data_IF_187101675322
#
_entry.id   IF_187101675322
#
_cell.length_a   1.000
_cell.length_b   1.000
_cell.length_c   1.000
_cell.angle_alpha   90.00
_cell.angle_beta   90.00
_cell.angle_gamma   90.00
#
_symmetry.space_group_name_H-M   'P 1'
#
loop_
_entity.id
_entity.type
_entity.pdbx_description
1 polymer ?
#
# COMPACT_ATOMS: atom_id res chain seq x y z
N UNK A 1 49.62 27.72 -60.44
CA UNK A 1 49.50 26.53 -60.04
C UNK A 1 49.62 26.62 -58.27
N UNK A 2 47.94 26.48 -57.76
CA UNK A 2 48.27 26.10 -56.25
C UNK A 2 47.14 25.69 -55.80
N UNK A 3 46.80 24.65 -56.15
CA UNK A 3 45.36 23.93 -56.02
C UNK A 3 45.27 23.63 -53.84
N UNK A 4 44.71 24.28 -53.15
CA UNK A 4 44.47 23.39 -51.85
C UNK A 4 42.74 23.63 -51.90
N UNK A 5 42.36 22.61 -51.68
CA UNK A 5 40.83 22.08 -51.32
C UNK A 5 40.44 22.65 -50.53
N UNK A 6 39.20 23.16 -49.81
CA UNK A 6 38.89 23.71 -48.88
C UNK A 6 37.34 22.63 -48.74
N UNK A 7 37.58 21.47 -47.81
CA UNK A 7 36.67 20.66 -48.11
C UNK A 7 36.58 19.70 -47.21
N UNK A 8 36.65 20.06 -45.57
CA UNK A 8 36.44 19.76 -44.28
C UNK A 8 35.87 19.78 -43.08
N UNK A 9 34.79 20.70 -42.92
CA UNK A 9 34.89 21.32 -41.96
C UNK A 9 33.09 21.20 -41.63
N UNK A 10 32.46 20.93 -42.80
CA UNK A 10 31.16 20.49 -43.05
C UNK A 10 30.25 19.36 -42.36
N UNK A 11 31.11 18.54 -41.59
CA UNK A 11 30.61 17.14 -41.64
C UNK A 11 30.88 16.57 -39.83
N UNK A 12 31.66 17.53 -39.23
CA UNK A 12 32.19 17.39 -37.89
C UNK A 12 31.08 18.41 -37.52
N UNK A 13 30.99 19.39 -37.79
CA UNK A 13 29.58 20.36 -37.02
C UNK A 13 28.05 20.35 -37.61
N UNK A 14 27.95 19.54 -38.67
CA UNK A 14 26.26 18.46 -38.82
C UNK A 14 26.37 17.53 -37.47
N UNK A 15 27.24 16.66 -37.84
CA UNK A 15 27.58 15.91 -36.31
C UNK A 15 27.35 16.09 -34.79
N UNK A 16 27.76 17.48 -35.02
CA UNK A 16 27.72 17.64 -33.36
C UNK A 16 26.31 18.28 -33.06
N UNK A 17 25.84 19.10 -34.16
CA UNK A 17 24.66 19.63 -33.64
C UNK A 17 23.12 18.32 -33.48
N UNK A 18 23.49 17.46 -34.20
CA UNK A 18 22.62 16.83 -34.58
C UNK A 18 22.47 15.54 -33.14
N UNK A 19 24.12 15.53 -32.71
CA UNK A 19 23.69 14.88 -30.87
C UNK A 19 23.41 15.81 -30.11
N UNK A 20 23.40 17.51 -29.91
CA UNK A 20 23.03 18.39 -29.06
C UNK A 20 21.36 18.29 -29.78
N UNK A 21 20.85 18.10 -30.74
CA UNK A 21 19.51 17.80 -30.76
C UNK A 21 19.00 16.42 -30.49
N UNK A 22 19.38 15.58 -30.24
CA UNK A 22 18.78 14.45 -29.77
C UNK A 22 19.08 14.00 -28.58
N UNK A 23 20.03 14.86 -26.87
CA UNK A 23 20.03 15.27 -25.95
C UNK A 23 19.05 15.75 -25.80
N UNK A 24 18.04 16.80 -26.04
CA UNK A 24 17.22 17.94 -25.79
C UNK A 24 15.81 16.99 -25.60
N UNK A 25 15.52 15.59 -26.63
CA UNK A 25 14.44 14.82 -26.48
C UNK A 25 14.50 13.57 -25.72
N UNK A 26 15.10 13.96 -25.02
CA UNK A 26 15.57 12.83 -23.78
C UNK A 26 14.91 13.29 -22.95
N UNK A 27 14.20 14.28 -22.54
CA UNK A 27 13.55 14.89 -20.99
C UNK A 27 12.06 14.91 -21.28
N UNK A 28 11.22 13.81 -22.01
CA UNK A 28 10.27 14.08 -21.66
C UNK A 28 9.41 12.39 -21.30
N UNK A 29 10.04 12.44 -20.35
CA UNK A 29 9.95 10.77 -18.97
C UNK A 29 9.03 11.71 -17.81
N UNK A 30 7.65 12.07 -18.55
CA UNK A 30 7.08 12.42 -17.44
C UNK A 30 6.77 10.82 -16.57
N UNK A 31 7.10 10.64 -15.79
CA UNK A 31 7.28 9.11 -14.77
C UNK A 31 5.60 9.00 -14.59
N UNK A 32 4.74 8.28 -15.29
CA UNK A 32 3.87 7.93 -15.24
C UNK A 32 3.49 7.35 -13.54
N UNK A 33 2.92 8.29 -13.12
CA UNK A 33 2.16 8.03 -11.28
C UNK A 33 1.39 7.18 -11.97
N UNK A 34 1.95 5.41 -11.62
CA UNK A 34 0.48 4.44 -11.40
C UNK A 34 -0.70 5.03 -10.53
N UNK A 35 -1.35 5.73 -10.61
CA UNK A 35 -2.48 5.55 -9.74
C UNK A 35 -3.23 4.71 -9.24
N UNK A 36 -3.47 4.34 -7.88
CA UNK A 36 -3.91 2.71 -7.25
C UNK A 36 -5.20 3.23 -6.80
N UNK A 37 -6.52 2.67 -7.39
CA UNK A 37 -7.85 2.60 -7.21
C UNK A 37 -8.06 2.37 -5.90
N UNK A 38 -8.32 3.00 -5.05
CA UNK A 38 -8.01 2.74 -3.43
C UNK A 38 -9.57 2.27 -3.09
N UNK A 39 -10.84 2.70 -3.84
CA UNK A 39 -11.67 2.00 -3.46
C UNK A 39 -11.58 0.02 -4.15
N UNK A 40 -11.08 -0.34 -5.03
CA UNK A 40 -10.55 -1.82 -5.22
C UNK A 40 -10.02 -2.06 -4.70
N UNK A 41 -8.59 -1.66 -3.62
CA UNK A 41 -7.79 -1.75 -2.78
C UNK A 41 -9.06 -2.41 -1.73
N UNK A 42 -9.52 -1.43 -0.98
CA UNK A 42 -10.47 -1.80 0.12
C UNK A 42 -11.35 -3.04 -0.27
N UNK A 43 -12.05 -2.88 -1.43
CA UNK A 43 -12.88 -4.16 -1.53
C UNK A 43 -12.05 -5.34 -1.70
N UNK A 44 -11.29 -5.44 -2.45
CA UNK A 44 -9.98 -6.59 -2.50
C UNK A 44 -9.98 -7.39 -1.01
N UNK A 45 -9.45 -6.23 0.25
CA UNK A 45 -9.01 -6.76 0.90
C UNK A 45 -10.19 -7.24 2.01
N UNK A 46 -11.33 -6.35 2.21
CA UNK A 46 -12.25 -7.26 2.66
C UNK A 46 -12.97 -8.50 2.16
N UNK A 47 -13.16 -8.88 0.78
CA UNK A 47 -13.44 -10.23 -0.06
C UNK A 47 -12.10 -10.86 0.95
N UNK A 48 -11.18 -10.52 1.00
CA UNK A 48 -10.45 -11.71 1.51
C UNK A 48 -10.52 -12.03 3.08
N UNK A 49 -10.53 -10.94 4.50
CA UNK A 49 -11.85 -10.91 5.80
C UNK A 49 -12.19 -11.76 5.40
N UNK A 50 -13.33 -11.66 4.44
CA UNK A 50 -14.31 -12.43 4.72
C UNK A 50 -14.18 -14.39 4.66
N UNK A 51 -13.41 -14.30 3.38
CA UNK A 51 -12.65 -15.77 2.87
C UNK A 51 -11.92 -16.28 4.24
N UNK A 52 -11.18 -15.25 4.68
CA UNK A 52 -10.67 -15.92 6.06
C UNK A 52 -11.57 -15.94 7.66
N UNK A 53 -12.52 -15.19 7.46
CA UNK A 53 -13.40 -15.16 8.59
C UNK A 53 -14.36 -16.33 8.55
N UNK A 54 -15.20 -16.97 7.48
CA UNK A 54 -16.08 -17.82 7.21
C UNK A 54 -15.62 -18.96 6.90
N UNK A 55 -14.38 -18.93 5.91
CA UNK A 55 -13.50 -19.72 5.01
C UNK A 55 -14.33 -19.88 3.69
N UNK A 56 -13.48 -20.18 2.63
CA UNK A 56 -13.51 -19.72 0.97
C UNK A 56 -14.73 -20.09 0.39
N UNK A 57 -15.21 -21.55 1.20
CA UNK A 57 -16.20 -22.44 0.39
C UNK A 57 -17.58 -21.94 1.54
N UNK A 58 -18.04 -21.81 2.50
CA UNK A 58 -18.76 -21.61 3.48
C UNK A 58 -20.07 -20.92 2.13
N UNK A 59 -21.32 -21.30 2.39
CA UNK A 59 -22.70 -20.59 2.21
C UNK A 59 -22.18 -19.03 2.10
N UNK A 60 -22.04 -18.79 3.77
CA UNK A 60 -21.93 -17.11 4.23
C UNK A 60 -21.33 -16.41 3.38
N UNK A 61 -20.15 -16.82 3.20
CA UNK A 61 -19.01 -16.29 2.29
C UNK A 61 -19.45 -15.88 0.82
N UNK A 62 -20.15 -16.57 -0.09
CA UNK A 62 -20.70 -16.19 -1.20
C UNK A 62 -21.51 -15.02 -0.95
N UNK A 63 -22.63 -15.37 0.32
CA UNK A 63 -23.92 -14.26 0.19
C UNK A 63 -23.10 -12.53 0.63
N UNK A 64 -22.12 -13.20 1.50
CA UNK A 64 -21.48 -11.64 2.14
C UNK A 64 -20.51 -10.97 1.05
N UNK A 65 -19.67 -12.23 0.20
CA UNK A 65 -19.30 -11.17 -1.26
C UNK A 65 -19.68 -10.64 -2.20
N UNK A 66 -21.56 -10.81 -2.44
CA UNK A 66 -22.33 -10.78 -3.03
C UNK A 66 -22.81 -9.24 -2.89
N UNK A 67 -23.29 -8.91 -1.39
CA UNK A 67 -23.56 -7.48 -0.77
C UNK A 67 -22.06 -6.50 -1.15
N UNK A 68 -21.07 -7.20 -0.84
CA UNK A 68 -19.53 -6.11 -1.03
C UNK A 68 -19.38 -5.93 -2.08
N UNK A 69 -19.45 -6.47 -3.06
CA UNK A 69 -19.59 -6.29 -4.90
C UNK A 69 -20.54 -5.29 -4.88
N UNK A 70 -21.83 -5.68 -4.32
CA UNK A 70 -22.72 -4.37 -4.80
C UNK A 70 -22.80 -2.91 -4.22
N UNK A 71 -22.11 -3.21 -3.07
CA UNK A 71 -21.84 -1.86 -1.81
C UNK A 71 -21.08 -0.90 -3.07
N UNK A 72 -19.94 -1.89 -3.38
CA UNK A 72 -18.81 -1.34 -4.06
C UNK A 72 -18.94 -0.98 -5.00
N UNK A 73 -20.56 -1.46 -6.48
CA UNK A 73 -20.99 -0.93 -7.34
C UNK A 73 -20.34 -1.77 -8.19
N UNK A 74 -19.14 -3.15 -7.92
CA UNK A 74 -18.78 -3.88 -8.58
C UNK A 74 -20.02 -5.38 -9.09
N UNK A 75 -19.85 -5.40 -10.42
CA UNK A 75 -20.00 -6.73 -10.62
C UNK A 75 -19.04 -7.79 -10.30
N UNK A 76 -19.23 -9.01 -10.35
CA UNK A 76 -17.85 -10.20 -10.30
C UNK A 76 -17.32 -9.96 -11.39
N UNK A 77 -17.77 -10.11 -12.80
CA UNK A 77 -17.08 -9.86 -13.87
C UNK A 77 -16.19 -8.68 -14.07
N UNK A 78 -16.70 -7.69 -13.61
CA UNK A 78 -15.92 -6.26 -13.31
C UNK A 78 -14.99 -6.50 -12.61
N UNK A 79 -14.68 -7.13 -10.98
CA UNK A 79 -13.86 -7.26 -10.65
C UNK A 79 -12.70 -8.22 -10.38
N UNK A 80 -13.21 -8.86 -11.25
CA UNK A 80 -12.31 -10.57 -11.94
C UNK A 80 -11.50 -9.68 -13.15
N UNK A 81 -12.44 -8.59 -14.01
CA UNK A 81 -11.41 -8.05 -15.34
C UNK A 81 -10.57 -6.75 -14.80
N UNK A 82 -10.70 -6.28 -13.44
CA UNK A 82 -9.89 -5.37 -12.79
C UNK A 82 -8.83 -5.84 -12.09
N UNK A 83 -8.95 -6.97 -11.49
CA UNK A 83 -7.78 -7.86 -10.97
C UNK A 83 -6.63 -8.59 -11.56
N UNK A 84 -7.03 -8.78 -13.27
CA UNK A 84 -6.57 -9.34 -14.67
C UNK A 84 -5.62 -8.38 -15.19
N UNK A 85 -6.02 -6.81 -15.40
CA UNK A 85 -5.93 -6.08 -15.64
C UNK A 85 -4.67 -5.58 -14.73
N UNK A 86 -4.71 -5.95 -13.54
CA UNK A 86 -3.92 -5.73 -12.69
C UNK A 86 -2.73 -6.51 -12.57
N UNK A 87 -3.13 -7.57 -12.89
CA UNK A 87 -1.69 -8.97 -12.74
C UNK A 87 -1.08 -9.03 -14.07
N UNK A 88 -1.69 -8.39 -15.02
CA UNK A 88 -1.73 -8.31 -16.73
C UNK A 88 -0.10 -6.74 -16.44
N UNK A 89 -0.62 -6.39 -16.11
CA UNK A 89 0.62 -5.06 -15.87
C UNK A 89 1.31 -5.20 -14.99
N UNK A 90 2.67 -5.23 -15.18
CA UNK A 90 3.91 -5.22 -14.24
C UNK A 90 3.91 -3.96 -13.60
N UNK A 91 3.72 -2.59 -14.06
CA UNK A 91 3.99 -1.32 -13.69
C UNK A 91 2.84 -1.33 -12.51
N UNK A 92 1.80 -1.80 -12.43
CA UNK A 92 0.38 -1.78 -11.24
C UNK A 92 0.63 -2.60 -10.48
N UNK A 93 1.36 -3.86 -10.68
CA UNK A 93 1.46 -4.88 -9.55
C UNK A 93 1.98 -4.35 -8.64
N UNK A 94 3.48 -3.63 -8.79
CA UNK A 94 3.54 -3.11 -7.01
C UNK A 94 3.15 -2.06 -6.59
N UNK A 95 2.77 -1.11 -7.17
CA UNK A 95 1.91 -0.20 -6.63
C UNK A 95 0.44 -0.24 -5.74
N UNK A 96 0.16 -1.82 -6.35
CA UNK A 96 -1.39 -2.14 -5.95
C UNK A 96 -0.97 -3.05 -4.97
N UNK A 97 -0.11 -3.79 -4.77
CA UNK A 97 0.27 -5.05 -3.42
C UNK A 97 0.87 -4.00 -2.33
N UNK A 98 1.80 -2.76 -2.26
CA UNK A 98 1.86 -1.65 -1.53
C UNK A 98 0.80 -0.59 -0.65
N UNK A 99 -0.70 -0.71 -1.47
CA UNK A 99 -1.35 -0.30 -1.28
C UNK A 99 -2.49 -1.41 -0.43
N UNK A 100 -2.57 -2.65 -1.00
CA UNK A 100 -3.22 -3.83 0.00
C UNK A 100 -2.33 -3.86 1.26
N UNK A 101 -0.94 -3.68 1.51
CA UNK A 101 -0.63 -4.06 2.54
C UNK A 101 -0.96 -2.94 3.52
N UNK A 102 -0.58 -1.81 2.87
CA UNK A 102 -0.50 -0.47 3.70
C UNK A 102 -2.39 -0.18 4.19
N UNK A 103 -3.21 -0.94 3.62
CA UNK A 103 -4.31 -1.28 4.02
C UNK A 103 -4.72 -2.04 5.04
N UNK A 104 -3.87 -3.33 5.16
CA UNK A 104 -3.63 -4.37 6.22
C UNK A 104 -2.94 -3.37 7.20
N UNK A 105 -1.86 -3.19 7.38
CA UNK A 105 -1.17 -2.28 8.21
C UNK A 105 -2.49 -0.98 9.07
N UNK A 106 -3.17 -0.53 8.28
CA UNK A 106 -4.04 0.37 8.96
C UNK A 106 -4.81 -0.57 9.82
N UNK A 107 -5.86 -1.90 9.34
CA UNK A 107 -6.70 -2.63 10.24
C UNK A 107 -5.93 -2.80 11.10
N UNK A 108 -4.46 -3.61 11.54
CA UNK A 108 -3.74 -3.90 12.46
C UNK A 108 -3.12 -2.64 13.55
N UNK A 109 -3.09 -1.27 12.99
CA UNK A 109 -2.50 -0.21 14.06
C UNK A 109 -3.59 -0.01 14.72
N UNK A 110 -3.53 -0.34 16.70
CA UNK A 110 -4.70 -0.16 17.24
C UNK A 110 -4.82 1.17 17.24
N UNK A 111 -5.57 2.04 17.50
CA UNK A 111 -5.67 3.31 17.32
C UNK A 111 -5.02 4.20 18.97
N UNK A 112 -4.23 4.79 18.51
CA UNK A 112 -3.37 5.18 19.50
C UNK A 112 -4.50 5.96 20.54
N UNK A 113 -6.00 6.23 20.28
CA UNK A 113 -6.75 6.89 20.90
C UNK A 113 -7.44 6.49 22.63
N UNK A 114 -6.67 5.30 22.87
CA UNK A 114 -7.00 4.57 24.02
C UNK A 114 -6.28 4.56 24.74
N UNK A 115 -4.89 5.63 24.63
CA UNK A 115 -3.83 5.65 25.71
C UNK A 115 -4.27 6.74 26.66
N UNK A 116 -5.05 7.55 26.03
CA UNK A 116 -5.68 8.34 27.44
C UNK A 116 -6.49 7.88 28.65
N UNK A 117 -6.27 6.05 28.96
CA UNK A 117 -6.96 6.26 30.40
C UNK A 117 -6.38 7.26 31.69
N UNK A 118 -6.90 7.90 32.28
CA UNK A 118 -7.26 8.61 33.59
C UNK A 118 -6.65 8.07 34.32
N UNK A 119 -4.97 8.95 34.38
CA UNK A 119 -4.35 8.73 35.60
C UNK A 119 -4.82 8.13 36.88
N UNK A 120 -4.44 6.85 37.31
CA UNK A 120 -5.17 6.50 38.41
C UNK A 120 -4.19 7.28 39.41
N UNK A 121 -4.35 8.29 40.10
CA UNK A 121 -3.25 8.35 41.05
C UNK A 121 -3.25 7.56 41.96
N UNK A 122 -2.45 6.80 42.37
CA UNK A 122 -2.28 5.66 43.48
C UNK A 122 -2.69 5.98 44.66
N UNK A 123 -3.97 6.07 45.42
CA UNK A 123 -4.69 6.33 46.29
C UNK A 123 -4.07 5.31 47.50
N UNK A 124 -3.52 6.20 48.70
CA UNK A 124 -2.35 5.86 49.82
C UNK A 124 -2.80 4.29 50.22
N UNK A 125 -1.70 3.70 50.45
CA UNK A 125 -1.75 2.51 50.87
C UNK A 125 -2.02 2.15 52.25
N UNK A 126 -3.10 1.24 52.26
CA UNK A 126 -3.62 0.63 53.72
C UNK A 126 -2.49 0.30 54.04
N UNK A 127 -1.84 0.80 55.13
CA UNK A 127 -1.32 -0.44 56.18
C UNK A 127 -2.31 -1.53 56.98
N UNK A 128 -2.52 -2.59 56.13
CA UNK A 128 -2.83 -3.92 56.95
C UNK A 128 -1.74 -4.28 57.86
N UNK A 129 -2.07 -3.62 58.99
CA UNK A 129 -1.22 -4.23 60.17
C UNK A 129 -2.30 -5.60 60.72
N UNK A 130 -1.58 -6.95 61.07
CA UNK A 130 -1.85 -8.14 61.40
C UNK A 130 -1.23 -8.21 62.42
N UNK A 131 -1.76 -8.13 63.68
CA UNK A 131 -1.34 -8.25 64.89
C UNK A 131 -0.80 -9.81 64.99
N UNK A 132 0.57 -9.96 65.72
CA UNK A 132 1.50 -10.42 66.07
C UNK A 132 0.69 -11.46 66.96
N UNK A 133 0.63 -13.10 66.26
CA UNK A 133 0.56 -14.52 67.58
C UNK A 133 1.43 -14.59 68.15
N UNK A 134 2.27 -14.62 69.53
CA UNK A 134 3.30 -15.34 69.70
C UNK A 134 2.86 -16.28 70.24
N UNK A 135 3.55 -17.70 69.13
CA UNK A 135 3.29 -19.18 69.95
C UNK A 135 3.88 -19.17 71.15
N UNK A 136 3.91 -19.76 72.32
CA UNK A 136 4.76 -19.78 72.98
C UNK A 136 4.76 -21.24 73.26
N UNK A 137 5.92 -21.57 73.35
CA UNK A 137 6.23 -22.87 73.39
C UNK A 137 6.37 -23.20 75.03
N UNK A 138 5.90 -24.28 75.42
CA UNK A 138 6.58 -24.79 77.10
C UNK A 138 7.46 -26.05 76.44
#
# INVERSE_FOLDING_TARGET
MALVENKTMGARAVFAVALLLFSVFGMGGCSGEVTVDQKFVNLFVELRIVEMTYGKEAPMTRLVRQELLKEAGYTREQFFAKTDEILNDERQWVPFQKAVNARIDSLLALPAEKANAPEIKPSRKLQTQMPAHKGGVK
#
